data_IF_157605469831
#
_entry.id   IF_157605469831
#
_cell.length_a   1.000
_cell.length_b   1.000
_cell.length_c   1.000
_cell.angle_alpha   90.00
_cell.angle_beta   90.00
_cell.angle_gamma   90.00
#
_symmetry.space_group_name_H-M   'P 1'
#
loop_
_entity.id
_entity.type
_entity.pdbx_description
1 polymer ?
#
# COMPACT_ATOMS: atom_id res chain seq x y z
N UNK A 1 -29.37 2.76 69.51
CA UNK A 1 -29.73 3.31 68.45
C UNK A 1 -29.26 3.60 67.71
N UNK A 2 -28.93 3.30 66.63
CA UNK A 2 -29.63 3.07 65.18
C UNK A 2 -28.20 2.16 64.71
N UNK A 3 -28.57 0.64 64.50
CA UNK A 3 -28.09 -0.55 64.02
C UNK A 3 -28.00 -0.15 62.36
N UNK A 4 -26.74 0.37 61.31
CA UNK A 4 -26.83 0.16 60.11
C UNK A 4 -27.26 -1.28 59.45
N UNK A 5 -28.13 -1.55 59.12
CA UNK A 5 -28.55 -2.61 58.33
C UNK A 5 -27.10 -2.82 57.13
N UNK A 6 -26.92 -3.82 57.40
CA UNK A 6 -25.81 -4.60 56.21
C UNK A 6 -26.93 -4.83 55.15
N UNK A 7 -26.33 -4.32 54.13
CA UNK A 7 -27.20 -4.99 53.07
C UNK A 7 -26.36 -6.20 52.96
N UNK A 8 -27.44 -7.17 52.16
CA UNK A 8 -27.32 -8.51 51.30
C UNK A 8 -26.38 -8.79 50.87
N UNK A 9 -25.23 -8.95 50.71
CA UNK A 9 -24.42 -9.21 49.13
C UNK A 9 -25.18 -10.20 48.28
N UNK A 10 -26.18 -9.80 47.45
CA UNK A 10 -26.82 -10.72 46.28
C UNK A 10 -26.10 -11.46 46.19
N UNK A 11 -26.02 -12.63 45.78
CA UNK A 11 -25.15 -14.00 45.39
C UNK A 11 -25.51 -13.24 43.72
N UNK A 12 -24.63 -13.18 42.95
CA UNK A 12 -24.73 -12.87 41.52
C UNK A 12 -24.96 -14.28 40.98
N UNK A 13 -26.80 -14.40 40.56
CA UNK A 13 -27.12 -15.38 40.35
C UNK A 13 -25.93 -15.78 39.44
N UNK A 14 -25.85 -17.30 39.00
CA UNK A 14 -25.39 -17.47 38.13
C UNK A 14 -26.47 -17.64 36.84
N UNK A 15 -26.40 -17.00 35.84
CA UNK A 15 -27.17 -16.44 34.52
C UNK A 15 -27.12 -17.64 33.83
N UNK A 16 -27.96 -18.43 34.08
CA UNK A 16 -28.80 -19.88 33.52
C UNK A 16 -28.72 -19.21 32.19
N UNK A 17 -27.71 -19.86 30.99
CA UNK A 17 -27.19 -19.83 29.73
C UNK A 17 -27.74 -20.94 29.33
N UNK A 18 -27.78 -21.89 29.91
CA UNK A 18 -28.86 -23.59 29.25
C UNK A 18 -29.63 -22.97 28.66
N UNK A 19 -30.71 -22.31 28.91
CA UNK A 19 -31.91 -21.97 27.23
C UNK A 19 -31.47 -20.82 26.55
N UNK A 20 -30.01 -20.22 26.32
CA UNK A 20 -29.65 -19.10 25.76
C UNK A 20 -30.40 -19.91 24.15
N UNK A 21 -31.31 -19.77 23.69
CA UNK A 21 -31.78 -20.13 21.90
C UNK A 21 -31.13 -19.57 20.92
N UNK A 22 -30.24 -20.68 20.54
CA UNK A 22 -29.77 -19.98 19.06
C UNK A 22 -30.30 -19.35 18.26
N UNK A 23 -30.17 -17.89 18.40
CA UNK A 23 -31.03 -16.36 17.57
C UNK A 23 -30.67 -16.74 16.18
N UNK A 24 -31.47 -17.69 15.44
CA UNK A 24 -31.62 -18.01 13.67
C UNK A 24 -31.10 -16.93 13.03
N UNK A 25 -30.26 -16.39 12.42
CA UNK A 25 -29.89 -15.47 11.00
C UNK A 25 -30.62 -15.99 9.83
N UNK A 26 -32.05 -15.83 10.02
CA UNK A 26 -32.67 -16.00 8.31
C UNK A 26 -31.88 -14.81 7.68
N UNK A 27 -31.73 -13.74 7.62
CA UNK A 27 -31.32 -12.96 7.14
C UNK A 27 -29.92 -13.00 6.07
N UNK A 28 -29.01 -14.04 7.12
CA UNK A 28 -28.18 -14.15 6.71
C UNK A 28 -27.73 -15.21 5.67
N UNK A 29 -28.54 -16.31 5.63
CA UNK A 29 -28.78 -17.48 4.49
C UNK A 29 -29.37 -16.61 3.23
N UNK A 30 -30.53 -15.54 3.42
CA UNK A 30 -30.92 -15.04 2.32
C UNK A 30 -29.88 -14.16 1.91
N UNK A 31 -29.24 -13.59 2.72
CA UNK A 31 -27.71 -12.58 1.68
C UNK A 31 -26.75 -13.35 1.31
N UNK A 32 -26.59 -14.64 1.72
CA UNK A 32 -25.78 -15.72 1.34
C UNK A 32 -26.53 -16.07 -0.19
N UNK A 33 -27.76 -16.34 0.13
CA UNK A 33 -28.43 -16.85 -1.17
C UNK A 33 -28.01 -15.82 -2.27
N UNK A 34 -28.44 -14.56 -1.85
CA UNK A 34 -28.58 -13.56 -2.76
C UNK A 34 -27.10 -13.54 -3.61
N UNK A 35 -25.76 -13.61 -2.74
CA UNK A 35 -24.49 -13.24 -3.34
C UNK A 35 -24.01 -14.47 -3.87
N UNK A 36 -24.47 -16.02 -3.75
CA UNK A 36 -24.29 -16.86 -4.78
C UNK A 36 -24.73 -16.87 -6.03
N UNK A 37 -26.16 -16.33 -6.24
CA UNK A 37 -27.35 -16.16 -7.18
C UNK A 37 -25.99 -14.74 -8.15
N UNK A 38 -25.71 -13.51 -7.92
CA UNK A 38 -25.29 -13.01 -8.34
C UNK A 38 -24.01 -13.32 -8.83
N UNK A 39 -23.19 -14.04 -8.03
CA UNK A 39 -21.76 -14.95 -8.35
C UNK A 39 -22.10 -15.56 -9.45
N UNK A 40 -23.13 -16.61 -9.61
CA UNK A 40 -23.60 -16.88 -10.37
C UNK A 40 -23.92 -16.42 -11.58
N UNK A 41 -24.50 -15.54 -11.86
CA UNK A 41 -25.19 -14.50 -13.14
C UNK A 41 -23.83 -14.16 -13.40
N UNK A 42 -22.95 -13.46 -12.50
CA UNK A 42 -21.69 -13.14 -13.19
C UNK A 42 -20.91 -14.03 -14.13
N UNK A 43 -20.51 -15.27 -13.29
CA UNK A 43 -19.59 -16.23 -13.57
C UNK A 43 -19.88 -17.17 -15.42
N UNK A 44 -22.22 -17.09 -15.11
CA UNK A 44 -22.49 -17.36 -16.53
C UNK A 44 -22.20 -16.61 -17.37
N UNK A 45 -22.88 -14.82 -17.24
CA UNK A 45 -21.70 -13.85 -17.74
C UNK A 45 -20.61 -14.07 -18.64
N UNK A 46 -19.52 -14.08 -18.22
CA UNK A 46 -18.40 -14.40 -18.07
C UNK A 46 -18.53 -15.58 -19.27
N UNK A 47 -18.30 -16.65 -19.27
CA UNK A 47 -18.36 -17.54 -20.56
C UNK A 47 -19.40 -17.50 -21.51
N UNK A 48 -20.74 -16.78 -21.18
CA UNK A 48 -21.87 -17.36 -22.01
C UNK A 48 -21.69 -16.49 -23.28
N UNK A 49 -20.55 -14.91 -22.78
CA UNK A 49 -20.92 -13.73 -23.82
C UNK A 49 -19.51 -13.81 -24.80
N UNK A 50 -19.58 -13.97 -26.05
CA UNK A 50 -19.34 -14.09 -27.44
C UNK A 50 -17.84 -13.31 -27.15
N UNK A 51 -18.37 -11.71 -26.38
CA UNK A 51 -17.56 -10.62 -26.73
C UNK A 51 -16.79 -10.41 -26.06
N UNK A 52 -16.46 -11.15 -24.73
CA UNK A 52 -14.72 -11.62 -24.45
C UNK A 52 -13.71 -12.28 -24.71
N UNK A 53 -14.09 -12.81 -25.94
CA UNK A 53 -12.85 -13.40 -27.22
C UNK A 53 -12.25 -14.05 -26.07
N UNK A 54 -12.18 -15.47 -25.13
CA UNK A 54 -11.16 -16.03 -24.71
C UNK A 54 -9.90 -16.56 -24.92
N UNK A 55 -10.39 -17.17 -26.81
CA UNK A 55 -9.40 -17.41 -27.50
C UNK A 55 -7.94 -16.37 -27.65
N UNK A 56 -8.30 -14.91 -27.31
CA UNK A 56 -7.65 -14.03 -27.90
C UNK A 56 -7.06 -13.40 -26.61
N UNK A 57 -8.01 -13.81 -25.73
CA UNK A 57 -7.13 -13.62 -24.17
C UNK A 57 -5.48 -14.27 -24.58
N UNK A 58 -6.57 -15.77 -24.14
CA UNK A 58 -5.17 -17.15 -24.12
C UNK A 58 -3.90 -16.97 -25.00
N UNK A 59 -3.98 -16.15 -26.34
CA UNK A 59 -3.68 -16.13 -27.07
C UNK A 59 -2.25 -14.26 -26.42
N UNK A 60 -3.04 -13.91 -26.31
CA UNK A 60 -2.21 -12.56 -25.36
C UNK A 60 -1.43 -12.65 -24.20
N UNK A 61 -2.36 -13.37 -23.59
CA UNK A 61 -1.28 -14.20 -22.44
C UNK A 61 -0.07 -14.75 -21.82
N UNK A 62 0.52 -14.78 -23.36
CA UNK A 62 1.60 -15.71 -23.51
C UNK A 62 2.39 -14.94 -24.60
N UNK A 63 1.64 -13.78 -24.71
CA UNK A 63 2.64 -12.61 -26.04
C UNK A 63 3.77 -12.35 -25.39
N UNK A 64 5.40 -12.30 -26.32
CA UNK A 64 6.57 -11.61 -25.71
C UNK A 64 6.22 -10.08 -25.58
N UNK A 65 5.19 -9.49 -25.81
CA UNK A 65 5.10 -8.00 -26.26
C UNK A 65 4.45 -7.65 -25.08
N UNK A 66 3.98 -8.35 -24.33
CA UNK A 66 2.81 -8.39 -23.36
C UNK A 66 3.94 -8.52 -21.94
N UNK A 67 4.98 -10.05 -21.82
CA UNK A 67 6.15 -9.84 -21.10
C UNK A 67 6.61 -8.66 -20.87
N UNK A 68 7.46 -7.87 -22.34
CA UNK A 68 7.77 -6.90 -22.00
C UNK A 68 7.33 -6.02 -21.41
N UNK A 69 6.26 -5.19 -21.81
CA UNK A 69 5.23 -4.18 -20.67
C UNK A 69 5.10 -4.86 -19.19
N UNK A 70 4.96 -6.03 -19.03
CA UNK A 70 5.19 -6.43 -17.28
C UNK A 70 6.46 -6.22 -16.60
N UNK A 71 7.52 -6.54 -17.46
CA UNK A 71 8.90 -6.11 -16.84
C UNK A 71 9.29 -4.99 -16.87
N UNK A 72 8.62 -3.54 -17.77
CA UNK A 72 9.00 -2.33 -17.26
C UNK A 72 7.89 -1.79 -15.97
N UNK A 73 6.50 -2.62 -15.77
CA UNK A 73 5.97 -2.59 -14.84
C UNK A 73 6.50 -2.57 -13.55
N UNK A 74 7.02 -3.99 -13.67
CA UNK A 74 7.60 -4.53 -12.08
C UNK A 74 9.19 -3.48 -12.41
N UNK A 75 9.61 -3.14 -12.93
CA UNK A 75 11.04 -2.07 -12.80
C UNK A 75 11.23 -1.20 -12.56
N UNK A 76 9.78 -0.43 -13.19
CA UNK A 76 9.51 0.74 -12.34
C UNK A 76 8.58 0.79 -10.40
N UNK A 77 7.83 -0.18 -10.69
CA UNK A 77 7.77 -0.51 -9.58
C UNK A 77 8.68 -0.20 -8.56
N UNK A 78 9.99 -1.35 -8.64
CA UNK A 78 10.95 -1.47 -7.70
C UNK A 78 11.29 -0.11 -7.07
N UNK A 79 12.00 0.37 -8.62
CA UNK A 79 12.78 2.02 -9.08
C UNK A 79 12.18 2.85 -8.13
N UNK A 80 10.60 2.87 -8.41
CA UNK A 80 9.77 4.05 -7.80
C UNK A 80 10.24 3.80 -6.48
N UNK A 81 9.25 2.55 -5.11
CA UNK A 81 9.48 2.45 -4.25
C UNK A 81 11.05 2.00 -3.87
N UNK A 82 11.90 2.32 -4.23
CA UNK A 82 13.13 2.04 -3.93
C UNK A 82 13.57 4.24 -3.14
N UNK A 83 12.93 4.39 -4.11
CA UNK A 83 13.37 6.32 -4.79
C UNK A 83 12.28 6.84 -3.07
N UNK A 84 11.05 6.52 -3.21
CA UNK A 84 9.91 6.77 -2.22
C UNK A 84 10.51 6.30 -1.03
N UNK A 85 10.79 5.04 -0.68
CA UNK A 85 11.48 4.83 0.81
C UNK A 85 12.92 5.43 1.17
N UNK A 86 13.99 6.30 0.45
CA UNK A 86 14.93 6.68 0.34
C UNK A 86 14.37 7.93 0.96
N UNK A 87 13.97 8.32 0.01
CA UNK A 87 13.01 9.81 0.07
C UNK A 87 12.19 9.76 1.26
N UNK A 88 11.40 9.00 1.22
CA UNK A 88 10.30 8.99 2.59
C UNK A 88 11.15 8.64 4.06
N UNK A 89 12.17 8.48 4.14
CA UNK A 89 13.01 8.08 4.90
C UNK A 89 13.50 9.60 5.71
N UNK A 90 14.67 10.46 4.56
CA UNK A 90 14.95 11.48 4.43
C UNK A 90 14.17 12.81 5.08
N UNK A 91 12.86 12.60 4.68
CA UNK A 91 11.50 13.27 4.44
C UNK A 91 10.97 13.13 6.33
N UNK A 92 10.75 12.07 6.83
CA UNK A 92 10.15 11.69 8.29
C UNK A 92 11.30 11.96 9.10
N UNK A 93 12.61 11.58 8.83
CA UNK A 93 13.30 12.40 9.82
C UNK A 93 13.65 14.16 10.04
N UNK A 94 13.55 14.61 9.13
CA UNK A 94 13.25 16.31 8.89
C UNK A 94 11.88 16.55 9.34
N UNK A 95 10.79 15.61 9.54
CA UNK A 95 9.67 15.96 9.97
C UNK A 95 9.76 16.04 11.70
N UNK A 96 10.75 15.04 12.10
CA UNK A 96 11.13 14.62 13.10
C UNK A 96 12.11 15.75 14.07
N UNK A 97 12.61 16.29 13.65
CA UNK A 97 13.40 17.34 13.99
C UNK A 97 13.26 18.77 14.47
N UNK A 98 14.04 19.12 15.39
CA UNK A 98 13.47 20.28 16.39
C UNK A 98 13.63 21.67 15.44
N UNK A 99 14.33 21.64 14.40
CA UNK A 99 14.36 22.57 13.82
C UNK A 99 13.43 22.71 12.91
N UNK A 100 12.60 24.01 13.22
CA UNK A 100 11.56 24.38 12.76
C UNK A 100 11.41 24.84 11.28
N UNK A 101 12.27 24.90 10.46
CA UNK A 101 12.71 25.40 9.28
C UNK A 101 12.64 23.81 8.43
N UNK A 102 13.48 22.88 8.71
CA UNK A 102 13.74 21.53 8.56
C UNK A 102 11.98 20.98 8.25
N UNK A 103 11.95 20.68 9.48
CA UNK A 103 10.36 20.37 9.93
C UNK A 103 8.46 20.90 8.95
N UNK A 104 9.05 22.48 8.63
CA UNK A 104 8.10 22.69 8.25
C UNK A 104 7.99 22.92 6.62
N UNK A 105 9.34 22.77 5.65
CA UNK A 105 10.08 22.56 4.40
C UNK A 105 9.74 20.95 4.18
N UNK A 106 10.09 19.95 5.22
CA UNK A 106 9.78 19.00 4.84
C UNK A 106 7.70 18.77 4.68
N UNK A 107 7.44 18.88 5.68
CA UNK A 107 5.97 19.38 6.23
C UNK A 107 5.06 19.35 4.64
N UNK A 108 5.54 20.97 4.20
CA UNK A 108 4.76 21.52 3.03
C UNK A 108 5.77 20.79 1.45
N UNK A 109 6.55 20.00 1.64
CA UNK A 109 6.62 19.23 0.49
C UNK A 109 5.66 17.56 0.58
N UNK A 110 5.28 17.18 1.59
CA UNK A 110 4.26 15.76 2.38
C UNK A 110 3.04 16.56 1.66
N UNK A 111 2.49 18.11 1.93
CA UNK A 111 1.18 18.21 1.93
C UNK A 111 1.52 18.26 0.20
N UNK A 112 2.04 19.44 -0.38
CA UNK A 112 1.68 19.38 -1.52
C UNK A 112 1.71 17.75 -2.04
N UNK A 113 2.88 17.29 -2.63
CA UNK A 113 2.74 15.53 -3.32
C UNK A 113 1.72 14.54 -2.84
N UNK A 114 1.18 15.00 -1.73
CA UNK A 114 0.09 13.85 -1.40
C UNK A 114 -1.28 14.71 -2.06
N UNK A 115 -1.19 16.04 -1.57
CA UNK A 115 -2.34 16.87 -2.29
C UNK A 115 -2.64 17.02 -3.66
N UNK A 116 -1.71 16.73 -4.47
CA UNK A 116 -1.92 16.95 -6.02
C UNK A 116 -2.02 15.32 -6.82
N UNK A 117 -3.00 14.77 -7.81
CA UNK A 117 -2.95 13.88 -8.11
C UNK A 117 -1.67 13.78 -8.52
N UNK A 118 -1.23 12.01 -8.72
CA UNK A 118 -0.19 11.27 -9.09
C UNK A 118 -0.41 11.51 -10.70
N UNK A 119 -1.29 11.58 -11.28
CA UNK A 119 -1.65 11.53 -12.69
C UNK A 119 -1.09 13.71 -13.64
N UNK A 120 -1.77 14.08 -12.46
CA UNK A 120 -1.17 15.46 -12.72
C UNK A 120 0.51 15.62 -12.89
N UNK A 121 0.89 15.16 -11.32
CA UNK A 121 2.25 15.17 -11.46
C UNK A 121 3.00 14.77 -12.31
N UNK A 122 2.61 13.31 -13.26
CA UNK A 122 3.47 12.65 -14.20
C UNK A 122 3.23 13.57 -14.96
N UNK A 123 2.43 14.17 -15.97
CA UNK A 123 1.99 14.96 -16.58
C UNK A 123 2.95 16.34 -16.81
N UNK A 124 3.20 16.64 -15.68
CA UNK A 124 4.11 17.96 -15.18
C UNK A 124 5.15 17.49 -15.42
N UNK A 125 5.93 15.83 -14.48
CA UNK A 125 7.44 15.66 -15.38
C UNK A 125 7.63 15.55 -16.52
N UNK A 126 6.74 15.04 -17.49
CA UNK A 126 7.17 14.72 -18.65
C UNK A 126 7.20 15.65 -19.87
N UNK A 127 6.40 16.76 -19.11
CA UNK A 127 6.03 18.15 -19.89
C UNK A 127 7.18 19.29 -19.04
N UNK A 128 8.36 18.63 -18.60
CA UNK A 128 9.59 19.32 -17.79
C UNK A 128 9.88 20.61 -18.50
N UNK A 129 10.26 19.94 -20.17
CA UNK A 129 11.26 20.60 -20.89
C UNK A 129 10.26 21.57 -21.32
N UNK A 130 8.75 21.69 -21.42
CA UNK A 130 7.98 22.69 -21.80
C UNK A 130 7.93 23.97 -20.87
N UNK A 131 8.08 23.69 -19.88
CA UNK A 131 8.54 24.77 -18.68
C UNK A 131 9.78 24.90 -18.50
N UNK A 132 10.93 24.29 -18.43
CA UNK A 132 12.06 24.36 -18.33
C UNK A 132 13.61 24.09 -19.75
N UNK A 133 13.18 24.94 -20.70
CA UNK A 133 13.26 24.11 -22.03
C UNK A 133 15.06 23.64 -21.84
N UNK A 134 16.12 24.19 -21.20
CA UNK A 134 17.25 24.16 -20.41
C UNK A 134 17.11 23.94 -18.71
N UNK A 135 17.96 22.69 -18.54
CA UNK A 135 18.07 22.55 -16.74
C UNK A 135 19.65 22.66 -16.73
N UNK A 136 20.10 24.04 -15.95
CA UNK A 136 21.10 24.56 -15.62
C UNK A 136 21.13 24.18 -13.88
N UNK A 137 22.49 23.54 -13.63
CA UNK A 137 22.84 23.26 -12.08
C UNK A 137 23.72 24.56 -12.28
N UNK A 138 23.30 25.51 -11.06
CA UNK A 138 24.43 26.87 -11.39
C UNK A 138 24.35 27.14 -9.89
N UNK A 139 24.83 28.34 -9.11
CA UNK A 139 25.06 28.82 -8.29
C UNK A 139 22.89 29.66 -8.67
N UNK A 140 22.14 29.82 -7.31
CA UNK A 140 20.76 30.63 -7.70
C UNK A 140 21.54 31.85 -7.79
N UNK A 141 20.94 32.93 -8.97
CA UNK A 141 21.30 33.79 -9.63
C UNK A 141 22.53 34.38 -9.95
N UNK A 142 23.58 33.20 -10.18
CA UNK A 142 24.80 33.06 -10.52
C UNK A 142 25.52 32.34 -11.86
N UNK A 143 27.04 31.90 -12.32
CA UNK A 143 27.46 31.35 -13.05
C UNK A 143 26.63 29.99 -13.08
N UNK A 144 25.99 29.55 -14.37
CA UNK A 144 25.93 27.74 -14.51
C UNK A 144 26.88 26.74 -14.76
N UNK A 145 27.03 25.90 -14.11
CA UNK A 145 28.18 24.81 -14.16
C UNK A 145 27.71 23.95 -14.87
N UNK A 146 26.77 23.55 -14.85
CA UNK A 146 26.16 22.20 -16.29
C UNK A 146 24.48 22.94 -16.49
N UNK A 147 24.64 22.22 -17.43
CA UNK A 147 23.97 22.76 -18.47
C UNK A 147 23.41 21.58 -19.50
N UNK A 148 21.73 21.26 -20.03
CA UNK A 148 22.00 20.22 -20.89
C UNK A 148 19.92 20.47 -21.51
N UNK A 149 19.86 20.64 -22.64
CA UNK A 149 18.33 20.18 -22.67
C UNK A 149 17.96 19.17 -22.09
N UNK A 150 16.42 19.92 -21.44
CA UNK A 150 15.71 19.41 -20.92
C UNK A 150 14.58 17.72 -21.35
N UNK A 151 14.38 17.90 -22.70
CA UNK A 151 14.00 16.68 -23.11
C UNK A 151 14.99 15.93 -23.39
N UNK A 152 16.47 15.38 -23.72
CA UNK A 152 17.20 14.47 -23.17
C UNK A 152 17.61 13.84 -21.98
N UNK A 153 17.67 15.42 -20.85
CA UNK A 153 17.51 14.63 -19.69
C UNK A 153 15.96 13.93 -19.11
N UNK A 154 15.01 14.24 -19.58
CA UNK A 154 13.74 13.59 -18.74
C UNK A 154 13.10 12.85 -19.94
N UNK A 155 13.78 11.84 -19.91
CA UNK A 155 12.88 10.86 -20.65
C UNK A 155 11.53 10.22 -20.25
N UNK A 156 10.76 9.30 -20.99
CA UNK A 156 9.46 9.28 -19.96
C UNK A 156 9.38 8.41 -18.93
N UNK A 157 10.66 7.52 -18.86
CA UNK A 157 11.42 6.69 -18.49
C UNK A 157 11.61 7.25 -16.23
N UNK A 158 12.04 8.57 -16.52
CA UNK A 158 12.97 8.96 -15.59
C UNK A 158 11.85 10.56 -15.18
N UNK A 159 10.73 10.54 -16.19
CA UNK A 159 9.28 11.49 -15.59
C UNK A 159 8.84 10.21 -14.75
N UNK A 160 8.39 9.43 -15.17
CA UNK A 160 7.50 8.56 -14.37
C UNK A 160 8.00 8.01 -13.18
N UNK A 161 9.62 7.93 -13.01
CA UNK A 161 10.26 7.49 -11.95
C UNK A 161 10.43 9.19 -10.94
N UNK A 162 10.23 9.99 -11.14
CA UNK A 162 9.96 11.57 -11.12
C UNK A 162 9.07 11.46 -10.34
N UNK A 163 8.14 11.35 -10.85
CA UNK A 163 6.59 11.50 -10.60
C UNK A 163 5.85 10.44 -9.26
N UNK A 164 5.74 9.05 -9.95
CA UNK A 164 5.51 7.84 -8.99
C UNK A 164 6.13 8.04 -7.49
N UNK A 165 8.09 7.98 -7.81
CA UNK A 165 9.04 8.19 -6.73
C UNK A 165 9.10 9.39 -5.70
N UNK A 166 8.61 10.24 -6.14
CA UNK A 166 8.52 11.70 -5.17
C UNK A 166 7.43 11.77 -4.65
N UNK A 167 6.15 11.12 -5.31
CA UNK A 167 4.59 11.32 -5.24
C UNK A 167 4.92 10.12 -3.63
N UNK A 168 5.49 9.11 -3.70
CA UNK A 168 5.27 7.83 -2.96
C UNK A 168 6.34 8.78 -1.48
N UNK A 169 7.53 9.23 -2.04
CA UNK A 169 8.29 9.53 -0.60
C UNK A 169 7.55 10.62 0.06
N UNK A 170 6.15 10.96 -0.34
CA UNK A 170 5.56 11.44 0.50
C UNK A 170 4.74 10.78 1.29
N UNK A 171 4.32 9.68 0.67
CA UNK A 171 3.29 8.62 1.56
C UNK A 171 4.46 7.96 2.42
N UNK A 172 5.77 7.30 1.99
CA UNK A 172 6.34 6.81 3.08
C UNK A 172 7.08 7.42 4.14
N UNK A 173 7.11 8.80 3.95
CA UNK A 173 7.21 10.06 4.70
C UNK A 173 6.34 9.97 5.99
N UNK A 174 5.35 10.29 5.82
CA UNK A 174 4.12 9.98 6.93
C UNK A 174 3.70 7.96 7.65
N UNK A 175 3.67 7.23 6.86
CA UNK A 175 4.17 5.82 7.31
C UNK A 175 5.09 5.84 8.63
N UNK A 176 6.36 6.13 8.08
CA UNK A 176 7.69 6.00 8.48
C UNK A 176 7.69 7.09 10.02
N UNK A 177 7.28 8.42 9.66
CA UNK A 177 6.63 9.47 10.70
C UNK A 177 5.58 8.50 11.95
N UNK A 178 4.51 8.08 11.44
CA UNK A 178 3.37 7.70 12.37
C UNK A 178 4.23 6.34 12.64
N UNK A 179 4.84 5.19 12.18
CA UNK A 179 5.46 4.35 12.72
C UNK A 179 6.42 4.38 14.02
N UNK A 180 7.20 5.42 14.24
CA UNK A 180 8.36 5.86 14.88
C UNK A 180 7.36 6.73 16.19
N UNK A 181 6.06 7.27 15.45
CA UNK A 181 5.56 8.10 17.02
C UNK A 181 4.62 6.95 17.52
N UNK A 182 4.40 5.97 17.16
CA UNK A 182 3.87 5.18 18.02
C UNK A 182 4.33 3.90 18.91
N UNK A 183 5.66 4.21 19.11
CA UNK A 183 6.40 3.55 20.32
C UNK A 183 6.09 4.59 21.09
N UNK A 184 5.83 3.87 22.52
CA UNK A 184 6.10 4.80 23.56
C UNK A 184 7.08 4.99 24.47
N UNK A 185 6.73 6.73 24.30
CA UNK A 185 8.21 7.28 25.03
C UNK A 185 8.55 6.72 26.06
N UNK A 186 8.07 6.40 27.04
CA UNK A 186 8.72 5.91 28.15
C UNK A 186 9.92 4.36 27.78
N UNK A 187 9.30 3.67 26.97
CA UNK A 187 10.73 3.09 26.33
C UNK A 187 12.18 3.66 26.12
N UNK A 188 12.09 4.68 25.56
CA UNK A 188 13.04 5.76 25.36
C UNK A 188 13.92 6.38 26.62
N UNK A 189 12.48 6.56 27.52
CA UNK A 189 13.12 7.48 28.49
C UNK A 189 13.61 5.92 29.33
N UNK A 190 13.26 4.90 30.09
CA UNK A 190 13.80 4.03 30.56
C UNK A 190 14.87 3.16 30.28
N UNK A 191 15.21 3.64 28.68
CA UNK A 191 16.36 3.24 28.43
C UNK A 191 17.60 4.16 28.58
N UNK A 192 17.39 5.43 28.28
CA UNK A 192 17.99 6.21 28.63
C UNK A 192 18.57 6.56 30.38
N UNK A 193 17.39 6.08 31.13
CA UNK A 193 17.81 5.62 32.90
C UNK A 193 18.69 4.38 33.31
N UNK A 194 18.83 3.60 32.07
CA UNK A 194 19.55 2.60 32.23
C UNK A 194 20.94 2.98 31.41
N UNK A 195 20.82 4.03 31.06
CA UNK A 195 22.22 4.71 30.62
C UNK A 195 22.99 4.12 29.00
N UNK A 196 21.29 4.33 28.34
CA UNK A 196 21.73 3.59 26.85
C UNK A 196 22.43 4.81 26.52
N UNK A 197 22.92 4.92 25.19
CA UNK A 197 22.89 6.52 24.10
C UNK A 197 22.18 6.43 23.16
N UNK A 198 21.61 7.70 23.00
CA UNK A 198 20.95 7.62 21.98
C UNK A 198 20.57 6.60 20.59
N UNK A 199 21.71 6.92 20.18
CA UNK A 199 21.49 5.82 18.92
C UNK A 199 21.53 4.06 19.22
N UNK A 200 21.76 3.74 20.30
CA UNK A 200 21.20 2.44 20.93
C UNK A 200 20.16 1.92 21.06
N UNK A 201 19.71 3.62 22.01
CA UNK A 201 18.26 3.09 22.21
C UNK A 201 17.16 2.97 21.12
N UNK A 202 17.91 4.21 19.93
CA UNK A 202 17.02 3.78 18.41
C UNK A 202 17.41 2.73 18.26
N UNK A 203 18.43 2.12 17.31
CA UNK A 203 18.46 1.03 16.91
C UNK A 203 18.05 -0.48 17.76
N UNK A 204 18.01 -0.44 18.88
CA UNK A 204 17.89 -1.85 19.52
C UNK A 204 16.76 -1.57 20.19
N UNK A 205 15.53 -0.50 20.35
CA UNK A 205 14.72 -0.39 21.05
C UNK A 205 13.20 -0.02 20.30
N UNK A 206 13.73 1.60 19.63
CA UNK A 206 12.52 2.36 19.03
C UNK A 206 12.40 1.79 17.71
N UNK A 207 13.45 1.11 16.72
CA UNK A 207 13.14 0.72 15.36
C UNK A 207 12.76 -0.32 15.02
N UNK A 208 13.12 -1.99 16.42
CA UNK A 208 12.34 -2.67 16.09
C UNK A 208 11.18 -2.74 16.26
N UNK A 209 10.64 -1.91 17.12
CA UNK A 209 8.97 -1.71 17.82
C UNK A 209 8.40 -0.49 16.21
N UNK A 210 8.93 0.21 16.02
CA UNK A 210 8.32 0.80 14.62
C UNK A 210 8.20 0.46 14.08
N UNK A 211 9.12 -0.89 13.08
CA UNK A 211 8.96 -1.52 11.97
C UNK A 211 7.98 -2.38 11.90
N UNK A 212 7.07 -2.35 13.21
CA UNK A 212 5.74 -3.37 13.23
C UNK A 212 4.92 -2.68 12.83
N UNK A 213 5.00 -1.26 12.99
CA UNK A 213 3.62 -0.34 12.20
C UNK A 213 3.72 0.31 11.23
N UNK A 214 5.35 0.32 10.31
CA UNK A 214 6.09 0.80 9.28
C UNK A 214 5.69 -0.44 7.88
N UNK A 215 5.72 -1.48 8.22
CA UNK A 215 5.81 -2.32 7.36
C UNK A 215 4.65 -2.89 6.51
N UNK A 216 3.62 -3.12 7.68
CA UNK A 216 2.16 -3.70 6.99
C UNK A 216 1.64 -2.06 5.93
N UNK A 217 1.57 -1.09 6.32
CA UNK A 217 1.12 -0.17 5.68
C UNK A 217 2.20 -0.22 4.36
N UNK A 218 3.63 -0.39 4.11
CA UNK A 218 4.51 -0.19 3.39
C UNK A 218 4.00 -1.11 2.19
N UNK A 219 4.01 -2.58 2.77
CA UNK A 219 3.58 -3.80 1.93
C UNK A 219 2.41 -3.40 0.50
N UNK A 220 1.30 -2.43 1.36
CA UNK A 220 0.28 -2.01 0.92
C UNK A 220 0.50 -0.97 -0.43
N UNK A 221 1.59 -0.09 0.25
CA UNK A 221 2.27 0.96 -1.17
C UNK A 221 2.60 0.10 -1.70
N UNK A 222 3.71 -0.48 -1.99
CA UNK A 222 4.24 -1.69 -3.27
C UNK A 222 3.31 -2.36 -4.01
N UNK A 223 1.92 -2.57 -3.52
CA UNK A 223 0.69 -2.69 -3.61
C UNK A 223 0.15 -2.16 -5.46
N UNK A 224 0.40 -0.72 -4.00
CA UNK A 224 -0.38 0.51 -5.21
C UNK A 224 0.50 0.87 -5.95
N UNK A 225 2.10 0.79 -5.85
CA UNK A 225 2.44 1.52 -6.67
C UNK A 225 2.66 0.73 -8.17
N UNK A 226 2.31 -0.54 -8.32
CA UNK A 226 2.27 -1.54 -9.10
C UNK A 226 0.69 -1.09 -9.94
N UNK A 227 0.37 -0.75 -9.10
CA UNK A 227 -1.51 -0.70 -10.28
C UNK A 227 -0.61 1.09 -10.85
N UNK A 228 -0.10 1.42 -9.94
CA UNK A 228 -0.22 3.32 -10.27
C UNK A 228 0.81 3.44 -11.24
N UNK A 229 1.79 2.60 -11.23
CA UNK A 229 2.31 2.59 -12.76
C UNK A 229 1.40 2.78 -13.88
N UNK A 230 0.14 1.82 -13.89
CA UNK A 230 -0.53 2.14 -14.99
C UNK A 230 -0.88 3.53 -15.83
N UNK A 231 -0.58 4.54 -14.36
CA UNK A 231 -0.62 5.93 -15.48
C UNK A 231 0.45 6.39 -16.22
N UNK A 232 1.30 5.54 -15.79
CA UNK A 232 2.20 6.29 -17.29
C UNK A 232 2.07 5.82 -18.98
N UNK A 233 1.09 5.16 -18.28
CA UNK A 233 0.17 4.94 -20.18
C UNK A 233 -0.17 6.26 -20.70
N UNK A 234 -0.51 7.51 -19.68
CA UNK A 234 -0.44 8.91 -20.10
C UNK A 234 0.24 9.46 -21.15
N UNK A 235 1.78 9.07 -20.61
CA UNK A 235 3.03 9.74 -20.96
C UNK A 235 3.29 8.93 -22.03
N UNK A 236 2.35 7.86 -22.43
CA UNK A 236 3.29 7.01 -23.21
C UNK A 236 4.72 6.02 -23.28
N UNK A 237 4.82 5.88 -21.64
CA UNK A 237 5.81 4.85 -21.40
C UNK A 237 4.98 3.38 -21.52
N UNK A 238 5.48 2.81 -22.21
CA UNK A 238 5.32 1.23 -22.58
C UNK A 238 5.34 0.52 -21.58
N UNK A 239 4.54 0.61 -20.43
CA UNK A 239 4.24 -0.46 -19.58
C UNK A 239 3.14 -1.43 -19.87
N UNK A 240 2.50 -2.35 -18.75
CA UNK A 240 1.65 -3.50 -19.21
C UNK A 240 0.18 -2.84 -19.81
N UNK A 241 -0.11 -1.61 -19.08
CA UNK A 241 -1.52 -1.28 -19.97
C UNK A 241 -0.88 -0.48 -20.95
N UNK A 242 0.17 0.71 -21.53
CA UNK A 242 -0.11 1.21 -22.52
C UNK A 242 0.19 0.41 -23.92
N UNK A 243 0.65 -1.15 -23.43
CA UNK A 243 0.99 -2.30 -24.39
C UNK A 243 0.04 -2.38 -25.05
N UNK A 244 -1.02 -3.01 -24.12
CA UNK A 244 -2.35 -3.49 -24.18
C UNK A 244 -3.22 -2.55 -25.10
N UNK A 245 -2.71 -1.10 -24.76
CA UNK A 245 -3.34 -0.01 -25.26
C UNK A 245 -3.52 -0.09 -26.84
N UNK A 246 -1.93 0.20 -27.09
CA UNK A 246 -1.51 -0.12 -28.33
C UNK A 246 -1.98 -1.13 -29.35
N UNK A 247 -1.69 -2.21 -28.40
CA UNK A 247 -2.49 -3.54 -29.59
C UNK A 247 -3.74 -3.28 -30.14
N UNK A 248 -4.75 -3.26 -28.77
CA UNK A 248 -6.26 -2.96 -29.07
C UNK A 248 -6.74 -1.58 -30.01
N UNK A 249 -5.67 -0.48 -29.54
CA UNK A 249 -6.44 0.54 -30.86
C UNK A 249 -5.88 0.36 -32.67
N UNK A 250 -5.28 -0.97 -32.53
CA UNK A 250 -4.83 -1.15 -33.94
C UNK A 250 -5.81 -2.51 -34.37
N UNK A 251 -6.16 -3.17 -33.40
CA UNK A 251 -6.71 -4.34 -33.58
C UNK A 251 -8.15 -4.35 -33.36
N UNK A 252 -8.40 -3.16 -32.44
CA UNK A 252 -10.06 -2.70 -32.57
C UNK A 252 -10.70 -4.41 -31.05
N UNK A 253 -9.76 -4.67 -30.45
CA UNK A 253 -10.13 -6.18 -29.84
C UNK A 253 -10.19 -5.31 -28.38
N UNK A 254 -10.71 -4.15 -27.79
CA UNK A 254 -10.45 -3.89 -26.82
C UNK A 254 -10.98 -4.68 -25.44
N UNK A 255 -11.78 -5.33 -25.71
CA UNK A 255 -12.50 -6.36 -24.14
C UNK A 255 -11.18 -6.67 -24.11
N UNK A 256 -11.03 -8.06 -25.25
CA UNK A 256 -10.03 -9.15 -24.40
C UNK A 256 -8.73 -9.22 -24.18
N UNK A 257 -8.37 -7.59 -24.28
CA UNK A 257 -6.79 -7.08 -24.38
C UNK A 257 -7.45 -6.39 -22.95
N UNK A 258 -8.23 -5.58 -22.71
CA UNK A 258 -8.16 -5.22 -21.28
C UNK A 258 -8.21 -6.12 -20.23
N UNK A 259 -9.03 -7.41 -20.38
CA UNK A 259 -9.51 -8.37 -20.19
C UNK A 259 -7.79 -9.43 -19.34
N UNK A 260 -7.01 -9.33 -21.05
CA UNK A 260 -5.15 -9.85 -20.47
C UNK A 260 -4.91 -8.97 -19.36
N UNK A 261 -4.66 -7.72 -19.65
CA UNK A 261 -4.31 -6.82 -18.54
C UNK A 261 -4.24 -7.06 -17.17
N UNK A 262 -6.19 -6.78 -16.96
CA UNK A 262 -6.35 -7.09 -15.48
C UNK A 262 -6.27 -8.41 -15.03
N UNK A 263 -6.30 -9.67 -15.75
CA UNK A 263 -5.45 -10.91 -15.61
C UNK A 263 -4.14 -10.83 -14.78
N UNK A 264 -3.37 -10.35 -15.78
CA UNK A 264 -1.87 -10.15 -15.74
C UNK A 264 -1.67 -9.06 -14.46
N UNK A 265 -2.07 -7.88 -14.07
CA UNK A 265 -2.50 -7.08 -12.40
C UNK A 265 -2.57 -7.67 -11.53
N UNK A 266 -3.81 -8.85 -12.02
CA UNK A 266 -4.71 -9.85 -10.48
C UNK A 266 -3.16 -10.75 -10.05
N UNK A 267 -2.62 -11.70 -10.88
CA UNK A 267 -1.58 -12.30 -10.87
C UNK A 267 -0.54 -11.44 -10.35
N UNK A 268 0.19 -11.02 -10.83
CA UNK A 268 1.06 -9.99 -10.11
C UNK A 268 0.50 -9.20 -8.60
N UNK A 269 -0.35 -9.02 -8.26
CA UNK A 269 -0.94 -8.42 -7.44
C UNK A 269 -1.03 -9.37 -6.27
N UNK A 270 -1.95 -10.65 -6.67
CA UNK A 270 -2.07 -11.93 -6.12
C UNK A 270 -0.27 -12.86 -5.25
N UNK A 271 0.84 -12.26 -6.45
CA UNK A 271 1.99 -12.96 -5.99
C UNK A 271 2.51 -11.81 -5.03
N UNK A 272 2.10 -10.69 -4.90
CA UNK A 272 2.58 -9.49 -4.24
C UNK A 272 1.90 -9.83 -2.42
N UNK A 273 0.72 -9.63 -2.85
CA UNK A 273 0.09 -10.27 -1.72
C UNK A 273 0.58 -11.45 -0.71
N UNK A 274 1.02 -12.61 -1.58
CA UNK A 274 1.75 -13.73 -0.99
C UNK A 274 3.20 -13.17 -0.29
N UNK A 275 3.71 -12.09 -1.08
CA UNK A 275 4.86 -11.98 -0.52
C UNK A 275 4.83 -10.75 0.70
N UNK A 276 3.91 -9.76 0.82
CA UNK A 276 3.28 -8.97 1.94
C UNK A 276 2.70 -9.92 3.08
N UNK A 277 2.06 -10.82 3.24
CA UNK A 277 2.05 -11.62 4.60
C UNK A 277 3.21 -12.42 4.92
N UNK A 278 3.74 -13.20 3.75
CA UNK A 278 5.47 -13.33 4.92
C UNK A 278 5.93 -12.52 5.54
N UNK A 279 6.12 -11.16 4.96
CA UNK A 279 7.00 -9.99 5.54
C UNK A 279 6.07 -9.73 6.98
N UNK A 280 4.47 -9.63 6.59
CA UNK A 280 3.66 -9.08 7.93
C UNK A 280 4.01 -10.53 9.04
N UNK A 281 3.96 -11.21 8.84
CA UNK A 281 4.28 -12.57 10.08
C UNK A 281 5.05 -12.41 10.58
N UNK A 282 6.33 -12.27 9.76
CA UNK A 282 7.58 -11.89 10.74
C UNK A 282 7.62 -10.89 11.56
N UNK A 283 7.20 -9.52 11.02
CA UNK A 283 7.43 -8.58 11.79
C UNK A 283 6.31 -8.43 13.05
N UNK A 284 5.23 -9.19 12.39
CA UNK A 284 3.48 -9.15 13.90
C UNK A 284 4.49 -10.30 14.84
N UNK A 285 5.48 -11.09 14.87
CA UNK A 285 5.41 -12.00 15.85
C UNK A 285 5.55 -11.20 17.43
N UNK A 286 5.01 -11.45 18.36
CA UNK A 286 5.13 -11.06 19.83
C UNK A 286 3.93 -10.39 19.86
N UNK A 287 2.67 -9.77 19.25
CA UNK A 287 1.99 -8.51 19.92
C UNK A 287 0.67 -9.15 20.21
N UNK A 288 0.40 -10.34 19.29
CA UNK A 288 -0.93 -11.05 18.82
C UNK A 288 -1.48 -12.28 19.62
N UNK A 289 -1.79 -12.08 20.97
CA UNK A 289 -2.62 -13.42 21.54
C UNK A 289 -4.38 -13.18 20.94
N UNK A 290 -4.43 -12.12 19.84
CA UNK A 290 -5.73 -11.76 19.28
C UNK A 290 -5.63 -10.90 17.91
N UNK A 291 -4.93 -11.06 17.03
CA UNK A 291 -4.85 -10.29 15.88
C UNK A 291 -5.77 -10.66 14.73
N UNK A 292 -6.49 -9.68 14.00
CA UNK A 292 -7.59 -10.32 13.10
C UNK A 292 -6.84 -11.00 11.76
N UNK A 293 -8.09 -11.86 11.04
CA UNK A 293 -7.67 -12.73 10.25
C UNK A 293 -6.55 -12.32 9.25
N UNK A 294 -5.30 -12.84 9.14
CA UNK A 294 -4.78 -12.61 7.57
C UNK A 294 -5.44 -12.77 6.18
N UNK A 295 -4.86 -12.43 5.24
CA UNK A 295 -5.05 -13.57 3.95
C UNK A 295 -5.11 -15.04 3.99
N UNK A 296 -4.11 -15.48 4.56
CA UNK A 296 -4.39 -17.20 4.71
C UNK A 296 -5.46 -17.22 5.67
N UNK A 297 -5.81 -16.65 6.68
CA UNK A 297 -7.02 -16.82 7.67
C UNK A 297 -8.43 -17.09 6.69
N UNK A 298 -8.40 -15.92 6.11
CA UNK A 298 -9.51 -15.49 4.69
C UNK A 298 -9.42 -16.83 3.96
N UNK A 299 -8.44 -17.24 3.13
CA UNK A 299 -8.44 -18.03 1.88
C UNK A 299 -8.64 -19.61 2.85
N UNK A 300 -8.14 -19.81 3.90
CA UNK A 300 -8.61 -21.08 4.61
C UNK A 300 -9.42 -21.16 5.22
N UNK A 301 -10.32 -20.14 5.17
CA UNK A 301 -11.18 -20.01 6.23
C UNK A 301 -11.66 -20.41 7.89
N UNK A 302 -10.63 -20.54 8.61
CA UNK A 302 -10.02 -20.18 9.57
C UNK A 302 -11.14 -19.83 10.55
N UNK A 303 -12.22 -20.82 10.94
CA UNK A 303 -12.54 -20.49 12.01
C UNK A 303 -11.96 -19.91 13.22
N UNK A 304 -12.47 -18.60 14.07
CA UNK A 304 -11.99 -18.05 14.86
C UNK A 304 -12.51 -19.72 16.28
N UNK A 305 -10.97 -19.80 16.67
CA UNK A 305 -11.36 -20.51 18.29
C UNK A 305 -12.20 -19.69 19.13
N UNK A 306 -12.80 -20.11 19.87
CA UNK A 306 -13.65 -19.39 20.80
C UNK A 306 -12.23 -19.25 21.92
N UNK A 307 -12.17 -18.00 22.46
CA UNK A 307 -11.27 -17.59 23.66
C UNK A 307 -11.30 -18.53 24.65
N UNK A 308 -10.74 -19.19 25.31
CA UNK A 308 -10.63 -20.14 26.31
C UNK A 308 -11.36 -19.49 27.55
N UNK A 309 -12.73 -20.00 28.02
CA UNK A 309 -13.49 -19.67 28.97
C UNK A 309 -12.41 -19.58 30.19
N UNK A 310 -12.24 -18.37 30.52
CA UNK A 310 -11.80 -18.44 32.06
C UNK A 310 -12.35 -18.80 32.74
N UNK A 311 -12.52 -20.21 33.27
CA UNK A 311 -13.16 -20.51 34.49
C UNK A 311 -12.64 -19.93 35.76
N UNK A 312 -13.52 -19.92 36.55
CA UNK A 312 -13.59 -18.99 37.97
C UNK A 312 -12.49 -19.60 38.88
#
# INVERSE_FOLDING_TARGET
MTLTKEHPRGTVGDVDVAGAAHVRHPLRWVASLIVLVLAAQFTHLLWTNDNFQWDIVGRYMNASIIGDGIAITIELTVIAMAVGIAGGVMLAVGRLSDNPLLRTACGLYVWFFRGVPVLVQLVIWYNLSALMPRLSVGIPFGPEFLHGDTNHLITPLIAAILGLGLNEAAYMAEIIRGGLLAVDPGQTEAAQALGMGGGRTFRRIVLPQAMRFIIPPTGSQVINMLKATSLVSVIALADLLYTVQSIYNRTFQTIPLLLTACLWYLVITSILYVGQSFIEHHYSRGATRNARQGFWDFVLMRRRRPAPEVSP
#
